data_IF_591674097016
#
_entry.id   IF_591674097016
#
_cell.length_a   1.000
_cell.length_b   1.000
_cell.length_c   1.000
_cell.angle_alpha   90.00
_cell.angle_beta   90.00
_cell.angle_gamma   90.00
#
_symmetry.space_group_name_H-M   'P 1'
#
loop_
_entity.id
_entity.type
_entity.pdbx_description
1 polymer ?
#
# COMPACT_ATOMS: atom_id res chain seq x y z
N UNK A 1 -10.33 -5.98 -39.04
CA UNK A 1 -9.46 -5.17 -39.04
C UNK A 1 -9.82 -3.97 -38.07
N UNK A 2 -11.44 -4.29 -36.84
CA UNK A 2 -11.66 -3.42 -35.80
C UNK A 2 -11.05 -4.02 -34.86
N UNK A 3 -11.34 -5.30 -34.01
CA UNK A 3 -10.44 -5.68 -33.08
C UNK A 3 -9.36 -5.08 -32.64
N UNK A 4 -8.46 -5.45 -33.78
CA UNK A 4 -6.91 -4.92 -33.51
C UNK A 4 -7.04 -3.55 -33.27
N UNK A 5 -7.97 -2.53 -33.30
CA UNK A 5 -8.05 -0.98 -33.18
C UNK A 5 -8.01 -0.66 -31.88
N UNK A 6 -9.71 -1.59 -31.17
CA UNK A 6 -10.05 -1.47 -30.02
C UNK A 6 -9.02 -1.84 -28.70
N UNK A 7 -8.00 -3.23 -28.79
CA UNK A 7 -7.11 -3.03 -28.01
C UNK A 7 -6.20 -3.01 -28.09
N UNK A 8 -5.23 -1.95 -29.31
CA UNK A 8 -4.67 -0.39 -28.97
C UNK A 8 -4.87 0.66 -28.40
N UNK A 9 -6.07 0.84 -28.43
CA UNK A 9 -6.85 2.04 -27.93
C UNK A 9 -6.96 2.06 -26.46
N UNK A 10 -7.59 0.67 -25.62
CA UNK A 10 -7.14 -0.03 -24.47
C UNK A 10 -5.92 0.12 -24.29
N UNK A 11 -4.70 -0.55 -24.86
CA UNK A 11 -3.71 -0.62 -24.59
C UNK A 11 -3.28 1.14 -23.97
N UNK A 12 -3.09 1.90 -25.28
CA UNK A 12 -3.02 3.62 -24.92
C UNK A 12 -3.70 4.14 -23.99
N UNK A 13 -4.70 4.16 -23.49
CA UNK A 13 -5.36 4.26 -22.64
C UNK A 13 -5.41 3.70 -21.04
N UNK A 14 -4.73 2.58 -21.05
CA UNK A 14 -3.72 2.36 -19.60
C UNK A 14 -2.19 2.69 -19.69
N UNK A 15 -1.84 2.58 -21.05
CA UNK A 15 0.22 2.84 -20.61
C UNK A 15 0.13 4.97 -20.42
N UNK A 16 -0.54 5.75 -21.21
CA UNK A 16 -0.88 7.02 -21.45
C UNK A 16 -1.41 7.93 -20.23
N UNK A 17 -2.60 7.07 -20.18
CA UNK A 17 -3.74 7.99 -19.31
C UNK A 17 -3.47 7.13 -17.78
N UNK A 18 -4.21 6.05 -17.75
CA UNK A 18 -4.30 5.35 -16.22
C UNK A 18 -3.21 5.65 -15.75
N UNK A 19 -2.00 5.30 -16.30
CA UNK A 19 -0.38 4.46 -15.51
C UNK A 19 0.39 5.76 -15.88
N UNK A 20 -0.21 7.30 -15.87
CA UNK A 20 0.47 8.50 -15.86
C UNK A 20 0.85 8.57 -14.65
N UNK A 21 -0.01 8.40 -13.51
CA UNK A 21 0.93 8.27 -12.14
C UNK A 21 1.78 7.98 -12.09
N UNK A 22 1.71 6.42 -11.76
CA UNK A 22 2.90 5.57 -11.76
C UNK A 22 3.62 5.59 -12.53
N UNK A 23 4.26 6.25 -13.63
CA UNK A 23 5.39 6.12 -14.37
C UNK A 23 5.61 7.68 -13.89
N UNK A 24 5.32 8.49 -13.33
CA UNK A 24 5.77 9.90 -12.59
C UNK A 24 5.92 9.54 -11.63
N UNK A 25 5.53 8.48 -10.52
CA UNK A 25 6.54 8.06 -9.36
C UNK A 25 7.31 7.56 -9.65
N UNK A 26 7.59 6.50 -10.46
CA UNK A 26 8.64 5.82 -10.88
C UNK A 26 9.79 6.57 -11.79
N UNK A 27 9.51 7.59 -12.52
CA UNK A 27 10.60 8.12 -13.27
C UNK A 27 10.91 9.85 -12.58
N UNK A 28 10.04 10.38 -11.86
CA UNK A 28 10.78 11.77 -11.58
C UNK A 28 10.81 11.75 -9.77
N UNK A 29 9.97 10.59 -9.04
CA UNK A 29 10.30 11.29 -7.65
C UNK A 29 11.03 9.74 -6.83
N UNK A 30 10.87 8.42 -7.77
CA UNK A 30 12.00 7.77 -7.52
C UNK A 30 13.49 8.09 -7.53
N UNK A 31 13.53 9.19 -8.03
CA UNK A 31 15.23 9.00 -8.78
C UNK A 31 15.44 10.77 -8.31
N UNK A 32 14.81 11.30 -7.57
CA UNK A 32 15.56 12.40 -6.40
C UNK A 32 15.88 11.69 -4.80
N UNK A 33 16.64 13.04 -4.38
CA UNK A 33 16.81 12.14 -2.86
C UNK A 33 15.60 12.35 -1.93
N UNK A 34 15.56 11.25 -1.78
CA UNK A 34 13.98 11.09 -0.58
C UNK A 34 13.14 10.30 -1.72
N UNK A 35 13.45 10.23 -2.19
CA UNK A 35 12.55 9.54 -3.85
C UNK A 35 12.03 7.92 -3.54
N UNK A 36 12.47 7.26 -2.82
CA UNK A 36 12.77 5.67 -1.89
C UNK A 36 11.90 6.06 -0.60
N UNK A 37 11.49 7.19 -0.05
CA UNK A 37 10.98 7.15 0.94
C UNK A 37 9.81 7.56 0.13
N UNK A 38 9.89 8.38 -0.51
CA UNK A 38 8.04 9.30 -1.07
C UNK A 38 7.02 8.05 -1.55
N UNK A 39 8.14 7.19 -2.51
CA UNK A 39 7.47 6.55 -3.31
C UNK A 39 6.89 5.13 -2.60
N UNK A 40 7.53 5.04 -1.15
CA UNK A 40 6.62 4.02 -0.36
C UNK A 40 6.11 4.43 0.61
N UNK A 41 5.52 6.03 0.98
CA UNK A 41 4.82 6.34 1.53
C UNK A 41 3.27 5.72 1.95
N UNK A 42 2.76 5.44 1.58
CA UNK A 42 1.64 4.56 1.54
C UNK A 42 1.95 2.97 2.00
N UNK A 43 3.00 2.25 1.89
CA UNK A 43 3.70 1.28 2.79
C UNK A 43 3.67 1.91 4.08
N UNK A 44 4.79 3.00 4.43
CA UNK A 44 4.56 3.40 5.54
C UNK A 44 3.35 3.83 6.58
N UNK A 45 2.52 4.31 5.72
CA UNK A 45 0.89 4.13 5.95
C UNK A 45 0.45 2.72 6.19
N UNK A 46 0.26 1.67 5.72
CA UNK A 46 0.27 0.62 6.51
C UNK A 46 0.93 0.29 7.44
N UNK A 47 2.46 -0.03 7.41
CA UNK A 47 3.15 -0.10 8.92
C UNK A 47 2.44 0.84 9.91
N UNK A 48 2.51 1.69 9.53
CA UNK A 48 2.21 2.76 10.93
C UNK A 48 0.50 2.13 11.43
N UNK A 49 -0.40 1.70 10.56
CA UNK A 49 -1.52 1.02 10.82
C UNK A 49 -1.11 0.13 11.56
N UNK A 50 -0.29 -1.04 10.70
CA UNK A 50 -0.18 -2.17 11.36
C UNK A 50 0.56 -2.47 13.07
N UNK A 51 1.31 -1.79 12.98
CA UNK A 51 1.94 -1.11 14.54
C UNK A 51 1.11 -0.34 15.42
N UNK A 52 -0.53 0.19 15.20
CA UNK A 52 -1.32 0.72 15.94
C UNK A 52 -2.12 -0.23 16.38
N UNK A 53 -2.42 -1.36 15.73
CA UNK A 53 -3.51 -2.45 16.03
C UNK A 53 -2.36 -3.36 16.47
N UNK A 54 -1.38 -3.63 16.32
CA UNK A 54 -0.92 -4.47 16.90
C UNK A 54 -0.87 -4.17 18.45
N UNK A 55 0.12 -2.27 18.51
CA UNK A 55 0.18 -2.02 20.18
C UNK A 55 -1.52 -2.47 20.96
N UNK A 56 -2.45 -1.99 20.17
CA UNK A 56 -3.74 -2.28 20.86
C UNK A 56 -3.87 -3.79 21.20
N UNK A 57 -3.91 -5.00 20.02
CA UNK A 57 -3.88 -6.07 20.34
C UNK A 57 -2.71 -6.59 21.43
N UNK A 58 -1.29 -6.69 21.55
CA UNK A 58 -0.81 -6.55 22.64
C UNK A 58 -1.04 -6.32 23.76
N UNK A 59 -2.01 -5.08 24.30
CA UNK A 59 -2.31 -4.44 25.39
C UNK A 59 -4.11 -5.29 25.87
N UNK A 60 -4.55 -5.65 25.16
CA UNK A 60 -5.96 -6.89 25.30
C UNK A 60 -5.55 -7.48 25.85
N UNK A 61 -4.39 -8.65 24.98
CA UNK A 61 -4.13 -9.88 25.68
C UNK A 61 -3.15 -10.01 27.11
N UNK A 62 -2.31 -8.56 27.22
CA UNK A 62 -1.75 -8.87 28.57
C UNK A 62 -3.33 -8.52 29.50
N UNK A 63 -4.05 -7.15 29.06
CA UNK A 63 -5.41 -7.33 30.15
C UNK A 63 -5.66 -8.81 30.34
N UNK A 64 -6.14 -9.52 29.45
CA UNK A 64 -6.93 -10.73 29.49
C UNK A 64 -5.84 -11.81 30.53
N UNK A 65 -4.74 -11.99 30.21
CA UNK A 65 -3.87 -12.34 31.02
C UNK A 65 -3.75 -12.09 32.51
N UNK A 66 -3.66 -10.65 32.71
CA UNK A 66 -3.75 -9.91 33.99
C UNK A 66 -5.06 -10.63 34.98
N UNK A 67 -6.43 -10.06 34.02
CA UNK A 67 -7.45 -10.64 35.03
C UNK A 67 -8.12 -11.65 34.89
N UNK A 68 -6.89 -13.14 34.21
CA UNK A 68 -7.24 -14.36 34.12
C UNK A 68 -8.42 -14.70 33.67
N UNK A 69 -9.50 -13.56 32.50
CA UNK A 69 -10.50 -13.42 31.59
C UNK A 69 -9.86 -14.56 30.07
N UNK A 70 -8.42 -14.95 30.17
CA UNK A 70 -8.28 -15.73 29.35
C UNK A 70 -8.90 -16.86 29.31
N UNK A 71 -9.55 -17.30 28.31
CA UNK A 71 -10.42 -18.76 27.00
C UNK A 71 -8.96 -19.78 27.12
N UNK A 72 -9.28 -20.93 27.87
CA UNK A 72 -8.27 -21.83 28.48
C UNK A 72 -8.71 -22.85 28.23
N UNK A 73 -8.36 -23.07 26.58
CA UNK A 73 -8.81 -24.46 26.02
C UNK A 73 -7.73 -25.58 26.34
#
# INVERSE_FOLDING_TARGET
MIASNIFRWIGTFFTEVLFLPFQWIRTQIATQELGWWISNAVNWGFLLVLLILFGYWMKQSKKFLDEGTEDKA
#
